data_IF_580161489321
#
_entry.id   IF_580161489321
#
_cell.length_a   1.000
_cell.length_b   1.000
_cell.length_c   1.000
_cell.angle_alpha   90.00
_cell.angle_beta   90.00
_cell.angle_gamma   90.00
#
_symmetry.space_group_name_H-M   'P 1'
#
loop_
_entity.id
_entity.type
_entity.pdbx_description
1 polymer ?
#
# COMPACT_ATOMS: atom_id res chain seq x y z
N UNK A 1 11.15 -0.07 -11.34
CA UNK A 1 11.34 1.04 -10.13
C UNK A 1 11.10 0.37 -8.37
N UNK A 2 9.71 -0.04 -8.48
CA UNK A 2 9.32 -0.15 -6.83
C UNK A 2 9.86 -1.23 -5.74
N UNK A 3 10.44 -2.49 -7.07
CA UNK A 3 11.20 -3.45 -6.29
C UNK A 3 12.45 -2.94 -5.73
N UNK A 4 13.26 -1.93 -6.73
CA UNK A 4 14.26 -1.53 -6.44
C UNK A 4 14.55 -0.94 -5.15
N UNK A 5 13.46 -0.15 -5.47
CA UNK A 5 13.06 1.38 -4.24
C UNK A 5 12.34 0.76 -2.66
N UNK A 6 12.52 -0.40 -2.66
CA UNK A 6 12.10 -1.17 -1.58
C UNK A 6 13.25 -1.85 -1.20
N UNK A 7 14.14 -2.19 -2.14
CA UNK A 7 15.35 -3.08 -1.36
C UNK A 7 16.50 -1.91 -0.98
N UNK A 8 16.54 -0.61 -1.01
CA UNK A 8 16.85 0.23 -0.63
C UNK A 8 17.23 0.26 1.52
N UNK A 9 15.67 0.18 1.97
CA UNK A 9 15.78 -0.30 3.31
C UNK A 9 15.74 -1.72 3.66
N UNK A 10 15.81 -2.78 3.12
CA UNK A 10 16.14 -4.19 2.40
C UNK A 10 17.62 -4.11 3.11
N UNK A 11 18.47 -3.77 2.16
CA UNK A 11 19.50 -3.95 2.10
C UNK A 11 20.41 -3.24 3.62
N UNK A 12 19.72 -2.06 3.50
CA UNK A 12 20.32 -0.81 5.18
C UNK A 12 20.17 -1.72 5.95
N UNK A 13 18.84 -2.61 6.58
CA UNK A 13 18.57 -3.93 7.69
C UNK A 13 19.66 -4.47 7.82
N UNK A 14 19.81 -5.28 6.76
CA UNK A 14 20.60 -6.66 6.30
C UNK A 14 22.11 -6.73 6.19
N UNK A 15 22.63 -5.33 6.11
CA UNK A 15 24.10 -5.11 5.92
C UNK A 15 24.12 -4.29 7.33
N UNK A 16 23.65 -3.33 8.15
CA UNK A 16 23.80 -2.37 9.29
C UNK A 16 22.44 -2.51 9.81
N UNK A 17 21.57 -3.05 10.13
CA UNK A 17 20.70 -3.20 11.29
C UNK A 17 20.07 -2.71 11.58
N UNK A 18 19.66 -1.47 10.27
CA UNK A 18 18.99 -0.75 11.01
C UNK A 18 17.62 -0.65 11.04
N UNK A 19 16.79 0.05 11.58
CA UNK A 19 15.02 -0.36 11.56
C UNK A 19 14.76 0.18 9.95
N UNK A 20 14.48 -0.71 9.63
CA UNK A 20 13.63 -0.26 8.39
C UNK A 20 12.41 0.33 8.39
N UNK A 21 11.51 0.35 9.62
CA UNK A 21 10.44 1.18 9.39
C UNK A 21 10.95 2.57 9.60
N UNK A 22 11.92 2.78 10.15
CA UNK A 22 12.05 4.37 10.18
C UNK A 22 13.00 4.61 8.51
N UNK A 23 13.66 3.45 8.31
CA UNK A 23 14.77 4.24 7.21
C UNK A 23 13.46 4.52 5.94
N UNK A 24 12.22 3.28 5.98
CA UNK A 24 11.11 3.57 5.30
C UNK A 24 10.38 4.65 4.65
N UNK A 25 9.71 5.09 6.09
CA UNK A 25 9.68 6.37 6.61
C UNK A 25 10.45 7.45 5.84
N UNK A 26 11.03 7.59 6.16
CA UNK A 26 12.21 8.77 5.46
C UNK A 26 12.50 8.67 4.24
N UNK A 27 12.50 7.43 3.61
CA UNK A 27 12.46 7.33 2.32
C UNK A 27 11.15 7.88 1.57
N UNK A 28 9.81 7.99 2.33
CA UNK A 28 8.88 8.48 1.70
C UNK A 28 8.72 9.80 1.00
N UNK A 29 10.28 11.03 2.17
CA UNK A 29 10.05 12.68 1.95
C UNK A 29 10.58 12.45 0.94
N UNK A 30 11.71 11.47 0.69
CA UNK A 30 12.92 11.38 -0.67
C UNK A 30 11.80 11.09 -1.95
N UNK A 31 11.16 10.26 -1.91
CA UNK A 31 10.16 9.58 -2.96
C UNK A 31 8.82 11.16 -3.81
N UNK A 32 8.73 11.51 -2.12
CA UNK A 32 7.81 12.96 -2.76
C UNK A 32 8.30 14.12 -3.08
N UNK A 33 9.66 14.08 -2.70
CA UNK A 33 10.84 15.09 -4.13
C UNK A 33 10.95 14.77 -5.35
N UNK A 34 11.57 13.55 -5.18
CA UNK A 34 11.83 12.90 -6.45
C UNK A 34 10.60 13.04 -7.54
N UNK A 35 9.61 12.74 -6.98
CA UNK A 35 8.01 13.09 -7.47
C UNK A 35 7.91 14.47 -7.93
N UNK A 36 7.66 15.43 -7.32
CA UNK A 36 7.74 16.75 -7.16
C UNK A 36 8.69 17.38 -8.35
N UNK A 37 9.98 16.81 -8.20
CA UNK A 37 10.98 16.96 -9.08
C UNK A 37 10.64 16.82 -10.78
N UNK A 38 10.17 15.22 -10.28
CA UNK A 38 10.18 15.02 -11.89
C UNK A 38 8.89 15.78 -12.73
N UNK A 39 7.81 15.47 -12.00
CA UNK A 39 6.41 16.26 -12.26
C UNK A 39 6.50 17.67 -12.95
N UNK A 40 7.53 18.79 -12.09
CA UNK A 40 8.08 20.05 -12.72
C UNK A 40 9.00 20.20 -13.58
N UNK A 41 9.81 19.29 -13.85
CA UNK A 41 11.03 19.42 -14.66
C UNK A 41 10.97 18.63 -15.78
N UNK A 42 11.26 16.80 -16.16
CA UNK A 42 11.70 16.58 -16.79
C UNK A 42 10.49 15.90 -17.59
N UNK A 43 9.39 15.32 -16.66
CA UNK A 43 7.76 15.24 -17.30
C UNK A 43 6.89 16.43 -17.54
N UNK A 44 7.34 17.72 -17.35
CA UNK A 44 6.36 18.66 -17.40
C UNK A 44 5.34 19.19 -18.62
N UNK A 45 4.12 19.27 -18.57
CA UNK A 45 3.68 19.67 -19.91
C UNK A 45 4.16 20.63 -20.16
N UNK A 46 4.80 20.84 -21.51
CA UNK A 46 5.28 22.50 -22.01
C UNK A 46 3.69 23.35 -22.37
N UNK A 47 2.95 22.59 -22.80
CA UNK A 47 1.33 22.79 -23.17
C UNK A 47 0.39 23.03 -21.98
N UNK A 48 1.04 23.13 -20.71
CA UNK A 48 0.42 23.26 -19.54
C UNK A 48 0.38 24.11 -19.37
N UNK A 49 0.21 25.39 -19.33
CA UNK A 49 0.12 26.70 -18.96
C UNK A 49 0.51 26.87 -18.09
N UNK A 50 1.74 26.02 -17.37
CA UNK A 50 2.16 26.62 -15.65
C UNK A 50 1.34 25.24 -14.50
N UNK A 51 0.43 24.47 -14.60
CA UNK A 51 -0.06 23.80 -13.96
C UNK A 51 0.85 22.61 -13.79
N UNK A 52 1.47 22.35 -12.16
CA UNK A 52 2.54 21.36 -12.85
C UNK A 52 1.47 19.84 -12.48
N UNK A 53 2.07 19.36 -13.49
CA UNK A 53 1.40 17.54 -14.45
C UNK A 53 2.19 17.39 -15.16
N UNK A 54 2.37 16.11 -15.61
CA UNK A 54 3.10 15.57 -16.48
C UNK A 54 1.92 15.60 -17.77
N UNK A 55 2.65 15.52 -19.62
CA UNK A 55 1.78 15.12 -20.45
C UNK A 55 0.73 14.05 -20.20
N UNK A 56 -0.50 14.44 -20.71
CA UNK A 56 -1.63 13.17 -20.82
C UNK A 56 -1.34 11.68 -21.46
N UNK A 57 -1.18 11.01 -20.46
CA UNK A 57 -0.30 9.62 -20.89
C UNK A 57 -1.43 9.03 -21.95
N UNK A 58 -2.85 9.06 -21.59
CA UNK A 58 -3.47 8.78 -22.70
C UNK A 58 -3.48 8.82 -24.32
N UNK A 59 -2.32 10.31 -24.05
CA UNK A 59 -2.39 10.10 -25.67
C UNK A 59 -1.25 9.52 -26.07
N UNK A 60 -0.78 8.91 -25.48
CA UNK A 60 0.30 7.51 -26.15
C UNK A 60 0.12 6.16 -25.67
N UNK A 61 -0.41 5.40 -26.81
CA UNK A 61 -1.00 4.47 -27.05
C UNK A 61 -0.66 3.31 -25.96
N UNK A 62 1.04 3.70 -26.38
CA UNK A 62 2.25 2.78 -25.73
C UNK A 62 2.00 2.70 -23.99
N UNK A 63 1.66 4.04 -23.64
CA UNK A 63 1.93 4.15 -22.02
C UNK A 63 0.12 3.91 -21.68
N UNK A 64 -1.11 4.21 -22.32
CA UNK A 64 -2.73 4.25 -22.19
C UNK A 64 -2.82 3.05 -21.72
N UNK A 65 -3.48 3.21 -20.70
CA UNK A 65 -4.13 1.36 -19.56
C UNK A 65 -5.78 2.02 -20.27
N UNK A 66 -6.31 1.83 -21.23
CA UNK A 66 -7.47 1.99 -21.95
C UNK A 66 -8.80 1.00 -21.26
N UNK A 67 -10.02 1.33 -20.82
CA UNK A 67 -10.59 0.61 -20.09
C UNK A 67 -10.86 -0.66 -21.13
N UNK A 68 -10.90 -1.87 -20.25
CA UNK A 68 -11.03 -3.04 -21.00
C UNK A 68 -12.44 -3.21 -21.54
N UNK A 69 -13.42 -2.50 -20.97
CA UNK A 69 -14.99 -2.49 -21.16
C UNK A 69 -15.30 -0.82 -20.92
N UNK A 70 -15.91 -0.80 -21.81
CA UNK A 70 -16.61 0.86 -22.04
C UNK A 70 -17.49 1.23 -20.50
N UNK A 71 -17.18 1.93 -19.58
CA UNK A 71 -18.06 2.44 -18.58
C UNK A 71 -18.17 1.43 -17.53
N UNK A 72 -17.27 0.65 -17.59
CA UNK A 72 -17.28 -0.42 -16.24
C UNK A 72 -15.99 -0.02 -15.46
N UNK A 73 -14.95 0.99 -16.08
CA UNK A 73 -14.11 1.77 -15.60
C UNK A 73 -12.48 0.42 -15.24
N UNK A 74 -13.39 -0.86 -16.07
CA UNK A 74 -12.49 -1.87 -15.84
C UNK A 74 -10.74 -1.78 -16.63
N UNK A 75 -9.46 -1.06 -16.28
CA UNK A 75 -8.67 -1.43 -16.66
C UNK A 75 -7.89 -2.68 -16.49
N UNK A 76 -6.73 -2.62 -16.97
CA UNK A 76 -5.77 -4.04 -16.90
C UNK A 76 -5.03 -3.73 -15.25
N UNK A 77 -4.95 -3.11 -14.29
CA UNK A 77 -4.99 -2.91 -13.16
C UNK A 77 -5.75 -3.67 -12.04
N UNK A 78 -7.21 -3.74 -12.73
CA UNK A 78 -7.92 -4.36 -11.81
C UNK A 78 -7.64 -6.48 -12.39
N UNK A 79 -7.71 -6.69 -13.81
CA UNK A 79 -6.85 -7.87 -13.84
C UNK A 79 -5.91 -8.26 -13.20
N UNK A 80 -4.59 -7.08 -12.88
CA UNK A 80 -3.55 -7.39 -12.52
C UNK A 80 -3.67 -7.73 -10.85
N UNK A 81 -4.63 -6.89 -10.22
CA UNK A 81 -5.24 -7.13 -8.47
C UNK A 81 -5.45 -8.70 -8.82
N UNK A 82 -6.52 -9.07 -9.17
CA UNK A 82 -6.90 -10.33 -9.14
C UNK A 82 -6.16 -11.43 -9.47
N UNK A 83 -5.16 -11.05 -10.00
CA UNK A 83 -3.67 -11.74 -10.28
C UNK A 83 -2.79 -12.06 -8.87
N UNK A 84 -2.53 -10.67 -8.48
CA UNK A 84 -1.78 -10.46 -7.50
C UNK A 84 -2.70 -11.22 -6.22
N UNK A 85 -4.01 -11.36 -5.95
CA UNK A 85 -4.55 -12.06 -4.79
C UNK A 85 -4.46 -13.13 -5.02
N UNK A 86 -4.81 -14.22 -5.87
CA UNK A 86 -4.35 -15.51 -6.32
C UNK A 86 -2.93 -15.67 -6.23
N UNK A 87 -2.13 -15.20 -6.48
CA UNK A 87 -0.65 -15.71 -6.23
C UNK A 87 -0.29 -15.12 -5.31
N UNK A 88 -0.48 -14.51 -4.08
CA UNK A 88 -0.52 -14.09 -3.68
C UNK A 88 -1.34 -15.22 -2.12
N UNK A 89 -2.44 -15.60 -2.53
CA UNK A 89 -3.16 -16.51 -2.09
C UNK A 89 -2.32 -17.84 -2.36
N UNK A 90 -1.49 -18.32 -2.68
CA UNK A 90 -0.83 -19.58 -3.63
C UNK A 90 0.12 -19.67 -2.80
N UNK A 91 1.51 -18.23 -2.71
CA UNK A 91 2.45 -17.99 -2.14
C UNK A 91 2.54 -18.42 -0.25
N UNK A 92 1.26 -17.59 0.05
CA UNK A 92 1.34 -17.84 1.50
C UNK A 92 0.58 -18.74 2.05
N UNK A 93 -0.63 -19.56 1.22
CA UNK A 93 -1.35 -20.50 1.59
C UNK A 93 -0.62 -22.08 1.53
N UNK A 94 -0.22 -22.55 0.11
CA UNK A 94 0.48 -23.42 -0.27
C UNK A 94 1.75 -23.53 -0.52
N UNK A 95 2.37 -22.45 0.12
CA UNK A 95 4.01 -22.80 -0.78
C UNK A 95 4.54 -22.23 0.57
N UNK A 96 5.95 -22.93 0.62
CA UNK A 96 7.21 -23.74 1.91
C UNK A 96 7.31 -21.85 2.27
N UNK A 97 7.72 -20.99 1.12
CA UNK A 97 8.00 -19.54 1.27
C UNK A 97 6.83 -19.33 2.22
N UNK A 98 6.08 -19.14 2.28
CA UNK A 98 4.73 -18.85 2.89
C UNK A 98 4.85 -18.78 4.17
N UNK A 99 5.24 -20.59 4.42
CA UNK A 99 5.41 -20.98 6.00
C UNK A 99 6.45 -20.48 6.66
N UNK A 100 7.29 -20.09 5.83
CA UNK A 100 8.58 -19.46 6.53
C UNK A 100 8.31 -18.03 6.57
N UNK A 101 7.61 -17.03 5.64
CA UNK A 101 7.22 -15.88 6.37
C UNK A 101 6.14 -15.50 7.56
N UNK A 102 5.51 -16.68 7.55
CA UNK A 102 4.57 -16.84 8.88
C UNK A 102 5.15 -17.48 9.88
N UNK A 103 5.74 -18.31 10.13
CA UNK A 103 6.89 -18.55 10.97
C UNK A 103 8.34 -17.79 11.98
N UNK A 104 8.62 -16.85 11.07
CA UNK A 104 9.21 -16.05 10.99
C UNK A 104 8.45 -14.64 11.92
N UNK A 105 7.61 -14.57 11.24
CA UNK A 105 6.23 -13.47 12.08
C UNK A 105 6.10 -13.95 13.01
N UNK A 106 6.31 -14.97 13.11
CA UNK A 106 5.18 -15.70 14.93
C UNK A 106 6.39 -16.04 15.84
N UNK A 107 7.96 -16.45 15.60
CA UNK A 107 8.62 -16.39 16.62
C UNK A 107 9.99 -16.82 15.46
N UNK A 108 10.53 -15.57 15.72
CA UNK A 108 12.37 -14.83 14.80
C UNK A 108 12.80 -16.34 15.31
N UNK A 109 13.55 -16.73 16.52
CA UNK A 109 13.70 -17.74 17.00
C UNK A 109 13.86 -19.24 16.75
N UNK A 110 12.42 -19.72 16.75
CA UNK A 110 12.02 -20.92 15.63
C UNK A 110 12.11 -20.50 14.21
N UNK A 111 12.33 -19.95 13.50
CA UNK A 111 12.54 -20.29 12.20
C UNK A 111 14.13 -19.93 12.03
N UNK A 112 14.50 -19.15 12.79
CA UNK A 112 16.35 -19.49 12.46
C UNK A 112 16.69 -21.10 13.10
N UNK A 113 15.89 -22.14 14.14
CA UNK A 113 16.04 -23.16 13.56
C UNK A 113 15.52 -23.92 12.73
N UNK A 114 14.41 -23.41 12.27
CA UNK A 114 13.74 -24.37 11.15
C UNK A 114 15.02 -24.00 9.96
N UNK A 115 16.22 -23.30 10.38
CA UNK A 115 17.03 -23.21 8.41
C UNK A 115 16.51 -22.40 7.67
N UNK A 116 16.00 -21.45 8.27
CA UNK A 116 15.37 -20.00 7.62
C UNK A 116 16.61 -18.99 7.81
N UNK A 117 17.06 -18.61 6.45
CA UNK A 117 17.85 -16.93 6.19
C UNK A 117 16.91 -16.05 6.82
N UNK A 118 16.65 -15.34 7.76
CA UNK A 118 15.79 -14.05 7.99
C UNK A 118 16.23 -12.93 7.33
N UNK A 119 17.56 -12.77 6.78
CA UNK A 119 17.94 -12.27 5.58
C UNK A 119 17.51 -11.72 4.35
N UNK A 120 17.66 -13.26 4.00
CA UNK A 120 17.12 -13.37 2.60
C UNK A 120 15.41 -13.30 2.78
N UNK A 121 14.44 -13.64 3.62
CA UNK A 121 13.04 -13.72 3.70
C UNK A 121 13.09 -12.25 3.56
N UNK A 122 13.38 -11.13 4.70
CA UNK A 122 13.34 -9.75 4.47
C UNK A 122 13.33 -8.95 3.40
N UNK A 123 14.48 -9.35 2.32
CA UNK A 123 14.66 -8.75 1.23
C UNK A 123 13.67 -9.20 0.29
N UNK A 124 13.50 -10.52 0.59
CA UNK A 124 12.31 -10.81 -0.57
C UNK A 124 10.78 -10.49 -0.38
N UNK A 125 10.94 -10.44 1.18
CA UNK A 125 9.46 -9.51 1.57
C UNK A 125 9.54 -8.35 1.21
N UNK A 126 10.09 -7.31 1.08
CA UNK A 126 10.25 -5.57 0.92
C UNK A 126 10.25 -6.01 -0.63
N UNK A 127 11.36 -6.12 -1.41
CA UNK A 127 11.19 -6.27 -3.08
C UNK A 127 9.61 -6.93 -3.72
N UNK A 128 9.21 -7.79 -3.07
CA UNK A 128 8.06 -8.18 -4.11
C UNK A 128 6.89 -6.96 -3.15
N UNK A 129 6.84 -6.78 -2.14
CA UNK A 129 5.71 -5.56 -1.74
C UNK A 129 5.85 -4.55 -2.57
N UNK A 130 7.47 -3.80 -2.92
CA UNK A 130 7.84 -2.84 -3.10
C UNK A 130 7.38 -3.38 -5.15
N UNK A 131 7.97 -4.46 -5.61
CA UNK A 131 7.00 -4.54 -7.01
C UNK A 131 5.41 -4.49 -6.95
N UNK A 132 4.88 -4.79 -6.26
CA UNK A 132 3.53 -4.82 -6.39
C UNK A 132 2.91 -3.31 -6.36
N UNK A 133 2.96 -2.58 -5.28
CA UNK A 133 3.09 -1.30 -5.19
C UNK A 133 3.37 -0.32 -6.12
N UNK A 134 5.11 -0.85 -7.20
CA UNK A 134 4.93 0.23 -8.15
C UNK A 134 4.41 -0.41 -9.32
N UNK A 135 3.83 -2.00 -9.42
CA UNK A 135 3.09 -2.27 -10.01
C UNK A 135 1.69 -1.60 -10.41
N UNK A 136 0.96 -0.95 -9.14
CA UNK A 136 -0.35 -0.48 -8.66
C UNK A 136 0.05 1.03 -9.31
N UNK A 137 0.58 1.85 -8.70
CA UNK A 137 1.32 3.00 -9.26
C UNK A 137 1.04 3.09 -10.40
N UNK A 138 1.84 2.27 -11.56
CA UNK A 138 1.79 2.26 -12.86
C UNK A 138 0.78 1.65 -13.23
N UNK A 139 -0.27 0.92 -13.18
CA UNK A 139 -1.69 0.86 -13.62
C UNK A 139 -2.26 2.30 -13.31
N UNK A 140 -2.04 2.57 -12.14
CA UNK A 140 -2.83 4.06 -11.75
C UNK A 140 -3.08 5.20 -12.52
N UNK A 141 -1.11 4.99 -12.64
CA UNK A 141 -0.63 6.74 -13.57
C UNK A 141 -1.82 6.50 -14.81
N UNK A 142 -1.03 5.08 -15.60
CA UNK A 142 -1.33 4.99 -17.28
C UNK A 142 -2.77 4.69 -17.19
N UNK A 143 -3.60 4.31 -16.43
CA UNK A 143 -5.59 4.21 -16.63
C UNK A 143 -5.93 5.41 -16.02
N UNK A 144 -6.60 5.66 -14.93
CA UNK A 144 -7.65 6.94 -14.03
C UNK A 144 -6.54 8.26 -14.28
N UNK A 145 -6.23 8.19 -13.43
CA UNK A 145 -5.56 9.72 -13.07
C UNK A 145 -4.89 10.03 -14.59
N UNK A 146 -3.94 9.00 -16.01
CA UNK A 146 -3.95 9.80 -16.72
C UNK A 146 -2.42 10.66 -16.93
N UNK A 147 -1.97 11.02 -16.00
CA UNK A 147 -1.11 12.29 -15.78
C UNK A 147 -0.73 11.94 -14.19
N UNK A 148 0.65 12.29 -14.27
CA UNK A 148 1.56 12.58 -13.04
C UNK A 148 1.51 13.84 -12.26
N UNK A 149 0.56 13.76 -11.21
CA UNK A 149 0.33 15.28 -10.40
C UNK A 149 1.55 14.55 -9.05
N UNK A 150 2.32 16.30 -8.69
CA UNK A 150 2.30 16.50 -7.78
C UNK A 150 1.70 15.56 -6.12
N UNK A 151 0.27 15.68 -6.42
CA UNK A 151 -0.48 14.95 -5.19
C UNK A 151 -1.12 13.62 -5.86
N UNK A 152 -0.12 13.12 -6.71
CA UNK A 152 -0.45 11.84 -7.24
C UNK A 152 -0.43 10.38 -6.35
N UNK A 153 0.15 10.68 -5.03
CA UNK A 153 0.09 9.68 -4.23
C UNK A 153 -0.37 9.80 -2.80
N UNK A 154 -1.09 10.87 -2.64
CA UNK A 154 -1.39 11.35 -1.31
C UNK A 154 -2.61 10.36 -0.46
N UNK A 155 -1.92 9.64 0.77
CA UNK A 155 -2.41 8.68 1.34
C UNK A 155 -2.61 6.91 1.07
N UNK A 156 -2.64 7.04 -0.12
CA UNK A 156 -2.79 5.47 -0.40
C UNK A 156 -1.70 4.28 -0.14
N UNK A 157 -0.85 4.69 0.06
CA UNK A 157 0.47 3.61 1.60
C UNK A 157 -0.15 3.64 2.78
N UNK A 158 -0.74 4.46 3.60
CA UNK A 158 -1.76 4.71 4.76
C UNK A 158 -2.56 4.33 4.88
N UNK A 159 -3.83 4.42 3.82
CA UNK A 159 -4.90 3.69 3.48
C UNK A 159 -5.00 2.27 3.31
N UNK A 160 -3.64 1.63 2.76
CA UNK A 160 -3.10 0.20 2.46
C UNK A 160 -2.95 -0.29 3.85
N UNK A 161 -2.64 0.47 4.92
CA UNK A 161 -2.22 -0.24 6.38
C UNK A 161 -3.60 -0.56 6.47
N UNK A 162 -4.92 -0.16 6.51
CA UNK A 162 -5.80 0.09 7.09
C UNK A 162 -6.38 -1.18 6.60
N UNK A 163 -6.48 -1.48 5.21
CA UNK A 163 -6.68 -2.37 3.99
C UNK A 163 -5.93 -3.56 4.83
N UNK A 164 -4.73 -3.70 5.17
CA UNK A 164 -4.09 -5.44 5.35
C UNK A 164 -5.00 -5.55 6.94
N UNK A 165 -4.89 -4.41 7.99
CA UNK A 165 -5.56 -4.93 9.22
C UNK A 165 -6.93 -4.99 9.13
N UNK A 166 -7.74 -4.88 8.33
CA UNK A 166 -9.10 -5.06 8.09
C UNK A 166 -9.45 -6.38 7.47
N UNK A 167 -8.78 -6.16 6.16
CA UNK A 167 -7.99 -8.00 5.98
C UNK A 167 -7.78 -9.44 6.79
N UNK A 168 -7.28 -8.80 7.92
CA UNK A 168 -6.35 -9.86 8.90
C UNK A 168 -5.31 -10.65 7.98
N UNK A 169 -4.34 -9.33 7.48
CA UNK A 169 -3.28 -10.17 6.65
C UNK A 169 -3.75 -11.71 5.63
N UNK A 170 -4.90 -12.01 5.62
CA UNK A 170 -5.55 -12.69 4.27
C UNK A 170 -5.67 -12.30 3.22
N UNK A 171 -5.13 -12.86 1.78
CA UNK A 171 -4.79 -12.12 0.32
C UNK A 171 -6.65 -11.79 -0.09
N UNK A 172 -7.48 -12.74 0.50
CA UNK A 172 -8.99 -12.77 0.17
C UNK A 172 -9.72 -11.50 0.97
N UNK A 173 -9.07 -11.91 2.05
CA UNK A 173 -9.71 -10.04 3.42
C UNK A 173 -9.08 -8.87 2.83
N UNK A 174 -7.70 -8.92 1.93
CA UNK A 174 -7.38 -7.86 1.72
C UNK A 174 -8.05 -7.31 0.69
N UNK A 175 -8.62 -7.97 -0.29
CA UNK A 175 -9.32 -7.75 -1.87
C UNK A 175 -10.80 -7.09 -1.18
N UNK A 176 -11.54 -7.74 -0.21
CA UNK A 176 -12.87 -7.32 0.16
C UNK A 176 -12.28 -6.28 0.58
N UNK A 177 -11.32 -6.32 1.83
CA UNK A 177 -11.19 -4.54 3.00
C UNK A 177 -10.98 -3.71 1.90
N UNK A 178 -10.20 -3.71 0.68
CA UNK A 178 -9.31 -2.82 -0.36
C UNK A 178 -11.17 -2.20 -1.41
N UNK A 179 -12.18 -3.27 -1.11
CA UNK A 179 -13.41 -2.51 -1.96
C UNK A 179 -14.13 -1.94 -0.88
N UNK A 180 -14.15 -2.54 0.02
CA UNK A 180 -14.60 -1.62 0.83
C UNK A 180 -14.58 -0.57 1.18
N UNK A 181 -12.57 -0.06 1.20
CA UNK A 181 -11.88 0.69 1.64
C UNK A 181 -12.30 1.67 0.51
N UNK A 182 -12.41 1.48 -1.35
CA UNK A 182 -12.85 1.99 -2.39
C UNK A 182 -14.18 2.45 -2.23
N UNK A 183 -14.61 2.21 -1.93
CA UNK A 183 -16.53 2.03 -1.47
C UNK A 183 -16.42 3.60 -1.17
N UNK A 184 -15.59 3.62 0.43
CA UNK A 184 -15.64 4.97 1.15
C UNK A 184 -14.90 5.88 0.79
N UNK A 185 -13.73 5.78 -0.10
CA UNK A 185 -12.76 6.61 -0.52
C UNK A 185 -13.83 7.76 -2.04
N UNK A 186 -14.66 7.17 -2.71
CA UNK A 186 -15.53 7.03 -3.68
C UNK A 186 -16.82 8.05 -3.14
N UNK A 187 -17.42 7.32 -2.41
CA UNK A 187 -18.33 7.77 -1.13
C UNK A 187 -17.86 8.91 -0.66
N UNK A 188 -16.70 9.05 -0.08
CA UNK A 188 -16.29 10.52 0.43
C UNK A 188 -16.03 11.81 -0.23
N UNK A 189 -15.80 11.11 -1.57
CA UNK A 189 -15.31 12.60 -2.71
C UNK A 189 -16.53 12.85 -3.35
N UNK A 190 -17.64 11.84 -3.19
CA UNK A 190 -19.04 12.22 -3.87
C UNK A 190 -19.66 13.16 -2.72
N UNK A 191 -19.75 12.90 -1.35
CA UNK A 191 -20.32 13.68 -0.12
C UNK A 191 -19.23 15.21 -0.41
N UNK A 192 -17.70 15.07 -0.51
CA UNK A 192 -17.40 16.39 -0.84
C UNK A 192 -18.29 17.04 -1.52
N UNK A 193 -18.38 16.63 -2.90
CA UNK A 193 -18.45 17.19 -4.11
C UNK A 193 -19.88 17.47 -3.64
N UNK A 194 -21.22 17.18 -2.89
CA UNK A 194 -22.58 17.48 -3.09
C UNK A 194 -22.70 17.97 -2.07
N UNK A 195 -21.79 17.90 -0.51
CA UNK A 195 -22.59 18.22 0.66
C UNK A 195 -21.37 19.27 1.36
N UNK A 196 -19.97 20.05 0.37
CA UNK A 196 -19.16 20.47 0.52
C UNK A 196 -18.46 20.22 1.87
N UNK A 197 -18.15 18.76 2.29
CA UNK A 197 -17.48 18.62 2.95
C UNK A 197 -15.94 18.58 2.37
N UNK A 198 -14.81 18.67 3.60
CA UNK A 198 -13.74 19.10 4.03
C UNK A 198 -13.30 17.63 3.53
N UNK A 199 -11.89 17.42 3.07
CA UNK A 199 -11.25 16.22 2.65
C UNK A 199 -11.28 16.10 3.86
N UNK A 200 -10.73 16.85 4.91
CA UNK A 200 -9.79 15.77 6.25
C UNK A 200 -10.90 15.18 6.54
N UNK A 201 -12.57 15.10 6.47
CA UNK A 201 -13.57 14.52 7.11
C UNK A 201 -13.53 12.83 6.91
N UNK A 202 -12.70 12.83 5.73
CA UNK A 202 -12.67 11.72 5.13
C UNK A 202 -11.92 11.12 5.67
N UNK A 203 -10.25 11.53 5.46
CA UNK A 203 -9.31 11.18 6.33
C UNK A 203 -9.47 10.90 7.92
N UNK A 204 -9.89 11.72 8.23
CA UNK A 204 -10.73 11.35 9.70
C UNK A 204 -11.91 10.21 10.32
N UNK A 205 -12.62 10.07 9.01
CA UNK A 205 -13.24 8.70 9.29
C UNK A 205 -12.62 7.47 8.51
N UNK A 206 -11.42 7.69 7.84
CA UNK A 206 -10.57 6.15 7.52
C UNK A 206 -9.90 5.94 9.19
N UNK A 207 -9.10 7.41 9.72
CA UNK A 207 -8.44 6.44 10.82
C UNK A 207 -9.56 6.48 11.76
N UNK A 208 -10.05 6.74 12.05
CA UNK A 208 -11.68 5.89 13.23
C UNK A 208 -11.70 4.82 12.86
N UNK A 209 -12.19 4.36 11.91
CA UNK A 209 -12.36 2.91 11.03
C UNK A 209 -11.17 1.80 11.55
N UNK A 210 -9.69 2.60 11.37
CA UNK A 210 -9.30 1.80 11.79
C UNK A 210 -8.86 1.59 13.44
N UNK A 211 -8.89 2.77 14.36
CA UNK A 211 -8.86 2.96 15.59
C UNK A 211 -9.92 2.04 16.10
N UNK A 212 -11.23 2.37 16.00
CA UNK A 212 -11.99 1.30 16.09
C UNK A 212 -11.64 -0.03 15.70
N UNK A 213 -11.25 -0.72 14.69
CA UNK A 213 -10.81 -1.83 14.50
C UNK A 213 -10.10 -2.64 15.09
N UNK A 214 -8.91 -1.76 15.49
CA UNK A 214 -7.80 -2.40 16.51
C UNK A 214 -8.09 -2.53 17.67
N UNK A 215 -8.87 -1.09 18.51
CA UNK A 215 -9.66 -1.43 19.47
C UNK A 215 -10.42 -3.15 19.82
N UNK A 216 -11.46 -2.98 18.80
CA UNK A 216 -12.16 -4.52 19.00
C UNK A 216 -11.26 -5.89 18.80
N UNK A 217 -10.35 -5.94 17.90
CA UNK A 217 -9.32 -6.79 18.16
C UNK A 217 -8.37 -7.10 19.49
N UNK A 218 -8.29 -5.93 20.48
CA UNK A 218 -7.43 -5.41 21.36
C UNK A 218 -8.70 -5.83 22.56
N UNK A 219 -10.19 -5.76 22.43
CA UNK A 219 -11.09 -6.02 23.20
C UNK A 219 -10.99 -7.62 23.36
N UNK A 220 -11.03 -8.04 22.06
CA UNK A 220 -11.36 -9.43 21.90
C UNK A 220 -10.78 -10.28 22.31
N UNK A 221 -9.64 -10.39 21.86
CA UNK A 221 -7.92 -10.85 22.54
C UNK A 221 -7.41 -10.83 23.65
N UNK A 222 -7.72 -9.63 24.51
CA UNK A 222 -7.24 -9.56 25.51
C UNK A 222 -8.44 -9.40 26.87
N UNK A 223 -8.38 -10.40 27.86
CA UNK A 223 -9.41 -9.93 28.92
C UNK A 223 -8.82 -8.45 29.47
N UNK A 224 -9.67 -7.73 29.72
CA UNK A 224 -9.35 -6.50 30.63
C UNK A 224 -9.13 -7.23 32.16
N UNK A 225 -8.35 -7.39 32.77
CA UNK A 225 -8.09 -7.28 33.96
C UNK A 225 -7.71 -6.33 34.61
N UNK A 226 -8.80 -5.62 35.54
CA UNK A 226 -8.15 -4.33 36.41
C UNK A 226 -7.37 -4.83 37.58
N UNK A 227 -6.29 -4.67 37.62
CA UNK A 227 -5.70 -4.91 38.61
C UNK A 227 -5.84 -4.65 39.77
N UNK A 228 -6.45 -5.24 41.32
CA UNK A 228 -6.80 -4.39 42.80
C UNK A 228 -5.08 -4.39 42.64
N UNK A 229 -4.80 -2.99 43.12
CA UNK A 229 -3.48 -2.67 43.89
C UNK A 229 -3.21 -3.88 45.12
N UNK A 230 -1.94 -4.21 44.43
CA UNK A 230 -1.37 -4.61 45.64
C UNK A 230 -1.09 -4.16 46.98
N UNK A 231 -1.90 -3.95 47.80
CA UNK A 231 -1.47 -3.62 48.83
C UNK A 231 -0.90 -4.57 50.03
N UNK A 232 0.46 -4.09 49.91
CA UNK A 232 1.55 -4.40 50.70
C UNK A 232 2.61 -3.08 51.53
#
# INVERSE_FOLDING_TARGET
GGLAWAMIPGILRTRFNTNEILVSLLLVYVAEQILAWTALGPLRNPEGAGFPGSRNLRQYSSASNDELIAGWGMHWGVVAAFIAVIFGYILLSRHIMGFNIRLAGQSPRAARFAGVNPTRLVLFCLGLSGALAGLAGMFEVAGPAAQISIDFNVGYGFTAIIVAFLGRLHPIGILLAGLLMALTYIGGEAAQATLGLPAAAIQAFQGMLLFFLLAFDVLTNFKVKFGREAAA
#
